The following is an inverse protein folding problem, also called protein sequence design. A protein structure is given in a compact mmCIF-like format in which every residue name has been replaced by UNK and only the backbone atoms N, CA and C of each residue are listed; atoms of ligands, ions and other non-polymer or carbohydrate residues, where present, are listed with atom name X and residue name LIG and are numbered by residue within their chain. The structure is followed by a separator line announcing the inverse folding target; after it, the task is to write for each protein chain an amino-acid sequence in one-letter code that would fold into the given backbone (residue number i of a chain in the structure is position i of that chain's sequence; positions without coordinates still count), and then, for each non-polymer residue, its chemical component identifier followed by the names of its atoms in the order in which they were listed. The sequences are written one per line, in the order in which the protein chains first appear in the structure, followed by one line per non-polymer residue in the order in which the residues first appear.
data_IF_578843986835
#
_entry.id   IF_578843986835
#
_cell.length_a   1.000
_cell.length_b   1.000
_cell.length_c   1.000
_cell.angle_alpha   90.00
_cell.angle_beta   90.00
_cell.angle_gamma   90.00
#
_symmetry.space_group_name_H-M   'P 1'
#
loop_
_entity.id
_entity.type
_entity.pdbx_description
1 polymer ?
#
# COMPACT_ATOMS: atom_id res chain seq x y z
N UNK A 1 -19.33 -50.08 32.82
CA UNK A 1 -19.93 -48.79 32.72
C UNK A 1 -18.55 -48.01 32.76
N UNK A 2 -17.89 -47.64 31.08
CA UNK A 2 -17.31 -46.32 30.92
C UNK A 2 -17.72 -45.17 30.61
N UNK A 3 -17.55 -44.39 32.05
CA UNK A 3 -18.43 -42.57 31.84
C UNK A 3 -17.64 -42.21 30.54
N UNK A 4 -18.25 -41.49 29.59
CA UNK A 4 -17.35 -40.71 28.16
C UNK A 4 -17.09 -39.57 28.91
N UNK A 5 -15.95 -38.84 28.90
CA UNK A 5 -15.94 -37.74 29.50
C UNK A 5 -16.50 -36.69 28.04
N UNK A 6 -17.12 -36.14 28.29
CA UNK A 6 -18.04 -35.22 27.49
C UNK A 6 -16.51 -34.22 26.97
N UNK A 7 -16.25 -33.45 25.71
CA UNK A 7 -15.62 -32.58 25.18
C UNK A 7 -15.93 -31.26 26.25
N UNK A 8 -14.94 -30.63 27.08
CA UNK A 8 -14.96 -29.15 27.81
C UNK A 8 -15.37 -28.37 26.56
N UNK A 9 -16.74 -27.93 26.16
CA UNK A 9 -17.08 -26.98 25.25
C UNK A 9 -16.10 -25.82 24.91
N UNK A 10 -15.56 -25.37 23.95
CA UNK A 10 -14.81 -24.58 23.91
C UNK A 10 -15.48 -23.27 23.69
N UNK A 11 -15.21 -22.41 25.18
CA UNK A 11 -15.67 -21.52 25.39
C UNK A 11 -15.60 -20.36 23.86
N UNK A 12 -16.82 -19.68 23.28
CA UNK A 12 -17.13 -18.94 22.08
C UNK A 12 -16.34 -17.67 22.18
N UNK A 13 -16.07 -16.84 20.96
CA UNK A 13 -15.56 -15.67 20.78
C UNK A 13 -15.35 -15.06 21.81
N UNK A 14 -14.50 -14.88 23.10
CA UNK A 14 -15.21 -13.62 24.23
C UNK A 14 -14.00 -11.84 23.39
N UNK A 15 -14.79 -11.47 24.25
CA UNK A 15 -14.14 -9.84 24.45
C UNK A 15 -13.55 -9.78 25.53
N UNK A 16 -12.48 -9.03 25.06
CA UNK A 16 -11.15 -8.50 25.89
C UNK A 16 -11.42 -6.39 25.77
N UNK A 17 -11.23 -6.61 26.87
CA UNK A 17 -11.58 -4.96 26.82
C UNK A 17 -10.61 -4.31 27.35
N UNK A 18 -9.33 -3.31 26.78
CA UNK A 18 -8.83 -2.62 27.60
C UNK A 18 -9.48 -0.94 27.53
N UNK A 19 -9.11 -0.70 29.27
CA UNK A 19 -8.81 0.70 29.38
C UNK A 19 -8.66 1.45 29.39
N UNK A 20 -8.44 3.09 29.84
CA UNK A 20 -7.62 4.21 29.70
C UNK A 20 -6.46 3.45 30.23
N UNK A 21 -5.28 3.70 29.91
CA UNK A 21 -4.27 3.44 30.53
C UNK A 21 -3.37 1.54 30.79
N UNK A 22 -4.41 1.28 30.34
CA UNK A 22 -4.47 -0.83 29.86
C UNK A 22 -3.07 -0.88 28.89
N UNK A 23 -2.65 -2.13 28.52
CA UNK A 23 -1.96 -2.27 27.32
C UNK A 23 -2.63 -3.03 26.11
N UNK A 24 -3.04 -2.62 25.17
CA UNK A 24 -3.42 -3.23 23.79
C UNK A 24 -2.92 -4.81 23.48
N UNK A 25 -1.10 -4.24 23.65
CA UNK A 25 -0.45 -5.53 23.39
C UNK A 25 -0.22 -6.84 24.42
N UNK A 26 -1.34 -6.53 25.62
CA UNK A 26 -1.28 -7.21 26.46
C UNK A 26 -2.49 -8.22 26.03
N UNK A 27 -3.42 -7.53 26.11
CA UNK A 27 -4.83 -7.93 25.54
C UNK A 27 -4.33 -8.78 24.34
N UNK A 28 -3.45 -8.44 23.20
CA UNK A 28 -3.37 -9.48 21.90
C UNK A 28 -2.55 -10.57 22.54
N UNK A 29 -1.93 -10.53 23.05
CA UNK A 29 -1.16 -11.41 24.08
C UNK A 29 -2.39 -12.62 24.71
N UNK A 30 -2.75 -12.43 25.73
CA UNK A 30 -3.81 -13.09 25.67
C UNK A 30 -5.34 -13.27 24.63
N UNK A 31 -5.91 -12.79 23.71
CA UNK A 31 -6.38 -13.12 22.56
C UNK A 31 -6.55 -14.38 22.28
N UNK A 32 -6.91 -15.65 21.93
CA UNK A 32 -7.47 -15.95 21.19
C UNK A 32 -7.84 -16.00 19.42
N UNK A 33 -8.01 -16.95 18.47
CA UNK A 33 -8.68 -16.31 17.64
C UNK A 33 -10.00 -16.90 17.48
N UNK A 34 -10.81 -15.74 16.94
CA UNK A 34 -11.75 -15.50 17.36
C UNK A 34 -12.30 -14.14 17.65
N UNK A 35 -11.29 -14.20 18.67
CA UNK A 35 -11.04 -13.07 20.45
C UNK A 35 -11.54 -11.70 19.43
N UNK A 36 -12.44 -10.61 20.46
CA UNK A 36 -12.32 -9.81 20.20
C UNK A 36 -11.84 -8.21 21.28
N UNK A 37 -10.83 -8.07 20.60
CA UNK A 37 -10.07 -6.71 21.75
C UNK A 37 -10.87 -5.42 21.85
N UNK A 38 -11.56 -4.82 22.23
CA UNK A 38 -12.08 -3.33 22.97
C UNK A 38 -11.33 -2.77 23.49
N UNK A 39 -10.54 -1.37 22.77
CA UNK A 39 -10.20 -0.82 22.94
C UNK A 39 -11.03 0.81 23.27
N UNK A 40 -11.01 1.13 24.67
CA UNK A 40 -11.88 2.36 25.21
C UNK A 40 -11.12 3.49 24.41
N UNK A 41 -11.55 4.58 24.35
CA UNK A 41 -10.94 6.30 24.21
C UNK A 41 -10.02 6.24 25.23
N UNK A 42 -8.59 6.54 24.86
CA UNK A 42 -7.50 7.06 25.93
C UNK A 42 -6.50 6.89 24.85
N UNK A 43 -5.25 7.26 25.39
CA UNK A 43 -3.87 7.58 24.32
C UNK A 43 -2.87 5.96 24.41
N UNK A 44 -2.87 5.76 23.49
CA UNK A 44 -1.64 4.12 23.95
C UNK A 44 -0.83 4.52 22.88
N UNK A 45 0.30 4.81 24.33
CA UNK A 45 1.57 4.64 23.62
C UNK A 45 2.48 3.57 23.51
N UNK A 46 2.41 2.87 22.30
CA UNK A 46 2.26 1.53 22.21
C UNK A 46 2.69 1.16 20.77
N UNK A 47 3.07 -0.15 20.15
CA UNK A 47 3.35 -0.56 19.12
C UNK A 47 2.53 -2.02 19.32
N UNK A 48 1.62 -2.41 18.27
CA UNK A 48 0.79 -3.57 18.47
C UNK A 48 0.75 -4.76 17.27
N UNK A 49 1.10 -5.83 18.17
CA UNK A 49 1.79 -7.17 17.07
C UNK A 49 0.52 -7.96 17.17
N UNK A 50 -0.08 -8.38 16.09
CA UNK A 50 -0.92 -9.45 15.76
C UNK A 50 -0.65 -10.66 14.91
N UNK A 51 -0.54 -11.51 15.41
CA UNK A 51 0.01 -12.63 14.69
C UNK A 51 -0.90 -14.34 14.59
N UNK A 52 -2.09 -13.51 15.45
CA UNK A 52 -3.20 -14.71 15.70
C UNK A 52 -4.02 -14.34 14.59
N UNK A 53 -4.43 -15.53 13.55
CA UNK A 53 -5.09 -15.28 12.99
C UNK A 53 -6.88 -14.77 13.21
N UNK A 54 -8.08 -14.23 13.11
CA UNK A 54 -9.26 -13.85 13.09
C UNK A 54 -9.46 -12.95 14.54
N UNK A 55 -8.61 -12.25 14.72
CA UNK A 55 -8.60 -11.13 15.55
C UNK A 55 -9.27 -9.71 14.96
N UNK A 56 -10.37 -9.49 16.16
CA UNK A 56 -10.79 -8.43 15.72
C UNK A 56 -10.30 -7.04 17.00
N UNK A 57 -9.45 -6.08 16.55
CA UNK A 57 -9.00 -5.09 17.33
C UNK A 57 -10.16 -3.64 17.04
N UNK A 58 -11.05 -3.27 17.92
CA UNK A 58 -11.67 -2.33 18.05
C UNK A 58 -11.77 -0.94 18.59
N UNK A 59 -10.78 -0.41 18.24
CA UNK A 59 -10.95 1.32 18.33
C UNK A 59 -12.52 1.74 19.13
N UNK A 60 -13.05 2.12 20.47
CA UNK A 60 -14.05 3.13 20.71
C UNK A 60 -14.07 4.54 20.18
N UNK A 61 -15.15 4.63 20.38
CA UNK A 61 -15.46 6.46 19.80
C UNK A 61 -16.37 6.66 20.81
N UNK A 62 -16.33 7.80 21.55
CA UNK A 62 -17.20 8.84 22.69
C UNK A 62 -16.57 9.85 21.95
N UNK A 63 -17.89 10.69 21.16
CA UNK A 63 -17.42 12.45 20.96
C UNK A 63 -16.35 12.26 19.91
N UNK A 64 -15.39 13.17 20.17
CA UNK A 64 -13.77 13.07 19.65
C UNK A 64 -13.20 13.24 20.28
N UNK A 65 -13.20 12.13 21.60
CA UNK A 65 -12.55 11.39 22.12
C UNK A 65 -12.00 9.62 21.52
N UNK A 66 -11.28 9.66 20.79
CA UNK A 66 -10.47 8.57 20.03
C UNK A 66 -9.65 7.03 21.13
N UNK A 67 -10.14 5.95 20.48
CA UNK A 67 -8.87 5.15 21.66
C UNK A 67 -6.95 5.43 19.80
N UNK A 68 -6.34 6.55 20.80
CA UNK A 68 -5.66 6.99 19.81
C UNK A 68 -4.28 6.14 20.00
N UNK A 69 -3.73 5.48 19.10
CA UNK A 69 -2.29 5.18 19.12
C UNK A 69 -1.17 6.25 19.09
N UNK A 70 -0.06 6.46 20.12
CA UNK A 70 0.55 7.24 19.67
C UNK A 70 2.13 6.55 19.77
N UNK A 71 3.12 6.81 18.84
CA UNK A 71 4.24 6.43 18.16
C UNK A 71 5.03 7.70 19.17
N UNK A 72 5.16 8.89 19.71
CA UNK A 72 5.65 9.42 19.97
C UNK A 72 7.06 9.96 19.45
N UNK A 73 6.96 10.05 18.17
CA UNK A 73 7.94 9.99 17.27
C UNK A 73 8.85 9.40 17.29
N UNK A 74 9.05 7.78 17.93
CA UNK A 74 10.02 7.19 18.41
C UNK A 74 10.11 5.85 17.96
N UNK A 75 8.83 5.75 18.19
CA UNK A 75 7.95 4.41 17.46
C UNK A 75 8.40 4.25 16.14
N UNK A 76 8.76 3.63 15.50
CA UNK A 76 8.45 3.13 13.83
C UNK A 76 7.02 2.84 13.53
N UNK A 77 6.62 1.54 14.08
CA UNK A 77 5.02 0.91 13.80
C UNK A 77 3.96 1.12 14.92
N UNK A 78 3.19 1.38 14.54
CA UNK A 78 1.67 1.69 14.89
C UNK A 78 0.93 0.18 15.17
N UNK A 79 0.18 -0.42 13.45
CA UNK A 79 -0.35 -1.76 14.14
C UNK A 79 0.09 -2.70 12.85
N UNK A 80 0.56 -3.69 13.33
CA UNK A 80 1.35 -4.68 12.22
C UNK A 80 0.14 -6.11 12.49
N UNK A 81 -0.52 -6.48 11.23
CA UNK A 81 -0.79 -8.06 11.77
C UNK A 81 -0.82 -8.61 10.56
N UNK A 82 -0.07 -9.99 10.94
CA UNK A 82 0.24 -11.17 9.75
C UNK A 82 -0.80 -11.92 10.14
N UNK A 83 -1.62 -12.32 10.88
CA UNK A 83 -2.49 -12.87 11.22
C UNK A 83 -3.44 -12.81 10.42
N UNK A 84 -4.56 -13.98 9.37
CA UNK A 84 -5.27 -13.64 8.58
C UNK A 84 -6.28 -13.22 8.99
N UNK A 85 -7.59 -13.05 8.24
CA UNK A 85 -8.82 -12.54 8.70
C UNK A 85 -8.92 -11.47 9.66
N UNK A 86 -7.51 -10.58 9.97
CA UNK A 86 -7.71 -9.44 10.96
C UNK A 86 -8.32 -8.35 10.60
N UNK A 87 -9.08 -7.67 11.81
CA UNK A 87 -10.27 -6.36 11.82
C UNK A 87 -9.23 -5.56 12.41
N UNK A 88 -9.11 -3.95 11.86
CA UNK A 88 -9.01 -3.14 12.35
C UNK A 88 -9.28 -2.41 12.52
N UNK A 89 -10.16 -1.69 13.41
CA UNK A 89 -11.70 -0.73 13.07
C UNK A 89 -11.51 0.31 14.29
N UNK A 90 -11.54 1.51 14.04
CA UNK A 90 -12.01 2.58 14.54
C UNK A 90 -10.97 3.57 15.89
N UNK A 91 -9.35 3.32 14.78
CA UNK A 91 -8.38 4.02 16.03
C UNK A 91 -7.85 5.21 15.21
N UNK A 92 -7.66 6.07 16.23
CA UNK A 92 -6.87 7.31 15.65
C UNK A 92 -5.06 6.98 15.58
N UNK A 93 -4.50 6.56 14.37
CA UNK A 93 -3.16 6.32 14.73
C UNK A 93 -2.08 7.79 14.13
N UNK A 94 -1.06 7.98 15.30
CA UNK A 94 -0.29 9.00 14.77
C UNK A 94 0.90 8.94 15.55
N UNK A 95 2.15 9.75 15.02
CA UNK A 95 3.32 10.11 15.68
C UNK A 95 4.15 8.65 15.64
N UNK A 96 3.59 7.73 14.47
CA UNK A 96 5.17 6.68 13.71
C UNK A 96 5.72 7.08 12.42
N UNK A 97 7.01 6.73 12.93
CA UNK A 97 8.25 7.30 11.64
C UNK A 97 8.21 5.81 10.64
N UNK A 98 7.73 4.55 10.62
CA UNK A 98 7.61 3.62 9.74
C UNK A 98 6.25 3.96 9.76
N UNK A 99 5.50 2.76 9.99
CA UNK A 99 4.26 2.86 9.28
C UNK A 99 2.93 2.76 10.35
N UNK A 100 1.92 3.29 10.16
CA UNK A 100 0.53 3.58 10.53
C UNK A 100 -0.19 2.35 11.32
N UNK A 101 -0.77 2.04 9.80
CA UNK A 101 -1.44 0.54 9.93
C UNK A 101 -0.81 -0.14 9.24
N UNK A 102 -0.41 -1.39 9.21
CA UNK A 102 0.36 -2.19 8.23
C UNK A 102 -0.10 -3.68 8.74
N UNK A 103 -0.58 -4.55 6.67
CA UNK A 103 -0.74 -6.28 7.13
C UNK A 103 0.68 -6.43 6.36
N UNK A 104 1.02 -7.90 6.91
CA UNK A 104 2.02 -8.68 6.37
C UNK A 104 1.83 -9.86 5.83
N UNK A 105 1.26 -10.18 5.06
CA UNK A 105 1.09 -11.43 4.07
C UNK A 105 0.18 -11.72 4.53
N UNK A 106 -1.07 -11.13 5.56
CA UNK A 106 -2.34 -11.41 6.33
C UNK A 106 -3.72 -11.35 4.58
N UNK A 107 -4.34 -12.85 4.90
CA UNK A 107 -5.13 -12.73 3.85
C UNK A 107 -6.73 -12.14 4.31
N UNK A 108 -7.98 -11.92 3.83
CA UNK A 108 -8.84 -11.69 4.31
C UNK A 108 -8.94 -10.55 5.50
N UNK A 109 -8.76 -9.66 5.13
CA UNK A 109 -8.11 -9.14 6.36
C UNK A 109 -9.34 -7.58 5.96
N UNK A 110 -9.29 -6.83 7.29
CA UNK A 110 -10.17 -5.59 7.36
C UNK A 110 -9.87 -4.53 7.83
N UNK A 111 -9.53 -3.18 7.27
CA UNK A 111 -8.76 -2.17 7.96
C UNK A 111 -10.02 -0.91 7.82
N UNK A 112 -10.44 -0.90 8.70
CA UNK A 112 -11.81 0.48 8.90
C UNK A 112 -11.59 1.56 9.44
N UNK A 113 -12.61 2.26 8.84
CA UNK A 113 -12.57 3.20 10.08
C UNK A 113 -11.61 4.23 10.86
N UNK A 114 -10.12 4.24 10.63
CA UNK A 114 -9.38 4.88 11.30
C UNK A 114 -8.84 6.00 10.63
N UNK A 115 -8.21 6.37 11.51
CA UNK A 115 -7.53 8.05 11.20
C UNK A 115 -6.16 7.63 11.35
N UNK A 116 -5.50 8.30 10.23
CA UNK A 116 -4.58 8.33 10.89
C UNK A 116 -3.52 8.65 10.14
N UNK A 117 -2.35 10.05 10.97
CA UNK A 117 -2.02 11.03 10.66
C UNK A 117 0.13 10.63 10.84
N UNK A 118 0.35 11.26 9.67
CA UNK A 118 1.58 10.82 9.51
C UNK A 118 2.52 8.94 9.43
N UNK A 119 3.82 8.92 9.19
CA UNK A 119 4.47 8.03 8.92
C UNK A 119 4.77 7.74 7.72
N UNK A 120 5.76 7.18 7.52
CA UNK A 120 6.20 6.57 6.00
C UNK A 120 5.39 6.37 4.94
N UNK A 121 4.50 5.22 5.24
CA UNK A 121 3.11 4.89 4.95
C UNK A 121 2.41 4.51 6.54
N UNK A 122 1.23 5.43 5.57
CA UNK A 122 0.08 5.60 6.42
C UNK A 122 -0.76 4.12 6.46
N UNK A 123 -1.40 3.72 5.78
CA UNK A 123 -2.32 2.14 5.69
C UNK A 123 -1.27 1.31 4.66
N UNK A 124 -0.58 -0.08 5.03
CA UNK A 124 0.29 -0.37 3.96
C UNK A 124 -0.52 -1.89 4.36
N UNK A 125 -0.60 -2.41 3.81
CA UNK A 125 -1.25 -3.80 3.70
C UNK A 125 -0.53 -4.52 2.44
N UNK A 126 0.33 -5.00 2.51
CA UNK A 126 1.49 -5.96 1.77
C UNK A 126 1.14 -7.73 1.46
N UNK A 127 1.38 -7.60 0.43
CA UNK A 127 1.50 -9.33 0.06
C UNK A 127 0.23 -10.37 0.27
N UNK A 128 -1.09 -9.80 0.83
CA UNK A 128 -2.00 -10.10 1.42
C UNK A 128 -3.10 -10.59 -0.08
N UNK A 129 -3.93 -11.26 0.25
CA UNK A 129 -4.89 -11.33 -0.65
C UNK A 129 -6.23 -11.37 0.05
N UNK A 130 -7.26 -11.07 -0.36
CA UNK A 130 -8.53 -10.68 -0.73
C UNK A 130 -8.97 -9.39 0.51
N UNK A 131 -8.45 -8.41 0.56
CA UNK A 131 -8.58 -7.31 1.79
C UNK A 131 -9.51 -6.58 1.57
N UNK A 132 -9.74 -5.39 2.35
CA UNK A 132 -10.65 -4.43 2.49
C UNK A 132 -10.00 -3.22 3.27
N UNK A 133 -9.82 -2.29 2.63
CA UNK A 133 -9.32 -0.76 3.09
C UNK A 133 -10.49 0.40 3.27
N UNK A 134 -11.22 0.42 4.14
CA UNK A 134 -12.86 1.61 4.10
C UNK A 134 -13.04 2.06 4.81
N UNK A 135 -13.32 3.43 4.66
CA UNK A 135 -13.70 4.42 5.43
C UNK A 135 -12.71 4.50 6.17
N UNK A 136 -11.70 4.86 5.92
CA UNK A 136 -9.77 5.66 6.58
C UNK A 136 -10.13 6.93 6.22
N UNK A 137 -9.38 7.77 6.49
CA UNK A 137 -9.07 9.42 6.54
C UNK A 137 -7.27 9.07 6.99
N UNK A 138 -6.57 9.80 5.36
CA UNK A 138 -5.35 9.33 6.07
C UNK A 138 -4.35 10.67 5.68
N UNK A 139 -3.35 11.23 5.68
CA UNK A 139 -2.84 12.54 6.18
C UNK A 139 -1.52 12.33 6.37
N UNK A 140 -0.61 13.13 5.79
CA UNK A 140 1.10 13.74 5.86
C UNK A 140 2.07 12.14 6.12
N UNK A 141 1.40 11.36 5.09
CA UNK A 141 2.50 10.70 4.67
C UNK A 141 3.40 10.67 3.84
N UNK A 142 4.56 10.22 4.39
CA UNK A 142 6.21 10.61 3.49
C UNK A 142 5.82 10.09 1.96
N UNK A 143 5.33 8.80 2.18
CA UNK A 143 5.00 8.53 0.73
C UNK A 143 3.89 8.41 0.05
N UNK A 144 2.97 7.24 -0.01
CA UNK A 144 1.43 6.57 0.14
C UNK A 144 0.43 6.73 0.81
N UNK A 145 -0.56 7.82 1.40
CA UNK A 145 -1.25 7.72 2.45
C UNK A 145 -1.99 6.16 2.50
N UNK A 146 -3.00 5.69 1.36
CA UNK A 146 -3.03 3.90 1.47
C UNK A 146 -1.77 3.46 0.73
N UNK A 147 -1.06 2.62 0.60
CA UNK A 147 -0.11 2.16 -0.11
C UNK A 147 -0.27 0.57 0.19
N UNK A 148 -1.18 -0.15 -1.19
CA UNK A 148 -1.40 -1.16 -0.91
C UNK A 148 -0.54 -2.30 -2.25
N UNK A 149 0.52 -3.08 -1.58
CA UNK A 149 1.94 -3.57 -2.61
C UNK A 149 1.73 -4.91 -2.38
N UNK A 150 2.14 -5.36 -3.75
CA UNK A 150 2.28 -6.75 -3.88
C UNK A 150 0.71 -7.89 -3.30
N UNK A 151 -0.27 -7.09 -4.04
CA UNK A 151 -1.45 -7.58 -3.16
C UNK A 151 -2.61 -8.27 -4.48
N UNK A 152 -3.43 -8.97 -3.94
CA UNK A 152 -4.56 -9.30 -4.85
C UNK A 152 -5.77 -9.40 -4.18
N UNK A 153 -6.98 -9.41 -4.83
CA UNK A 153 -7.96 -9.53 -5.01
C UNK A 153 -8.64 -8.14 -3.55
N UNK A 154 -8.12 -6.98 -4.03
CA UNK A 154 -8.01 -5.69 -2.62
C UNK A 154 -9.36 -4.64 -3.15
N UNK A 155 -9.91 -4.45 -2.38
CA UNK A 155 -10.88 -3.53 -2.43
C UNK A 155 -10.36 -2.37 -1.52
N UNK A 156 -10.15 -0.65 -1.68
CA UNK A 156 -9.70 0.41 -1.28
C UNK A 156 -11.09 1.34 -1.83
N UNK A 157 -12.17 0.99 -0.49
CA UNK A 157 -13.56 1.92 -0.46
C UNK A 157 -13.57 3.01 0.67
N UNK A 158 -14.23 3.85 0.20
CA UNK A 158 -14.94 5.28 0.80
C UNK A 158 -13.86 5.89 1.60
N UNK A 159 -12.75 6.05 1.29
CA UNK A 159 -11.68 6.60 2.23
C UNK A 159 -11.61 7.84 1.61
N UNK A 160 -10.69 9.06 2.63
CA UNK A 160 -10.49 10.29 2.48
C UNK A 160 -8.83 10.16 2.31
N UNK A 161 -8.35 10.49 1.31
CA UNK A 161 -6.62 10.78 1.44
C UNK A 161 -6.45 12.07 0.76
N UNK A 162 -5.51 13.33 1.31
CA UNK A 162 -5.21 14.25 1.59
C UNK A 162 -3.78 14.47 2.66
N UNK A 163 -3.00 15.54 1.99
CA UNK A 163 -2.10 16.03 2.26
C UNK A 163 -0.28 15.08 2.15
N UNK A 164 -0.75 14.02 1.33
CA UNK A 164 0.43 12.69 1.65
C UNK A 164 1.76 13.17 -0.07
N UNK A 165 2.58 12.36 -0.07
CA UNK A 165 3.07 12.33 -1.22
C UNK A 165 2.23 11.89 -2.17
N UNK A 166 1.46 10.51 -2.32
CA UNK A 166 0.54 10.01 -3.14
C UNK A 166 -0.55 9.83 -2.26
N UNK A 167 -1.83 9.87 -2.54
CA UNK A 167 -2.91 9.59 -2.00
C UNK A 167 -3.45 8.27 -1.84
N UNK A 168 -3.44 7.31 -3.10
CA UNK A 168 -3.41 6.49 -2.69
C UNK A 168 -2.64 5.28 -3.66
N UNK A 169 -2.32 4.24 -3.44
CA UNK A 169 -1.36 3.34 -4.26
C UNK A 169 -1.86 1.92 -4.69
N UNK A 170 -1.63 1.25 -5.54
CA UNK A 170 -1.60 -0.03 -6.03
C UNK A 170 0.28 -0.34 -6.47
N UNK A 171 1.05 -0.80 -6.00
CA UNK A 171 2.22 -1.61 -6.44
C UNK A 171 1.91 -2.79 -6.73
N UNK A 172 2.64 -3.34 -7.78
CA UNK A 172 2.36 -4.75 -8.10
C UNK A 172 1.53 -5.59 -7.52
N UNK A 173 0.11 -4.94 -7.96
CA UNK A 173 -1.04 -5.44 -7.01
C UNK A 173 -2.00 -5.77 -8.05
N UNK A 174 -2.76 -6.81 -8.17
CA UNK A 174 -3.94 -7.56 -9.08
C UNK A 174 -5.19 -7.44 -8.66
N UNK A 175 -6.40 -7.50 -9.57
CA UNK A 175 -7.42 -7.86 -9.70
C UNK A 175 -7.89 -6.91 -8.47
N UNK A 176 -7.80 -5.54 -8.62
CA UNK A 176 -7.88 -4.46 -7.38
C UNK A 176 -9.01 -3.64 -7.84
N UNK A 177 -9.76 -3.38 -6.53
CA UNK A 177 -10.68 -1.69 -6.89
C UNK A 177 -10.28 -0.68 -6.22
N UNK A 178 -10.23 -0.03 -6.82
CA UNK A 178 -10.40 2.25 -5.90
C UNK A 178 -12.11 2.59 -6.23
N UNK A 179 -12.35 2.77 -5.32
CA UNK A 179 -13.98 3.05 -5.63
C UNK A 179 -14.31 4.19 -4.77
N UNK A 180 -15.16 5.05 -5.01
CA UNK A 180 -15.90 6.70 -4.01
C UNK A 180 -15.02 7.09 -3.03
N UNK A 181 -13.49 6.93 -3.25
CA UNK A 181 -12.79 7.87 -2.39
C UNK A 181 -12.61 9.04 -2.98
N UNK A 182 -12.49 9.71 -1.75
CA UNK A 182 -11.92 11.24 -1.83
C UNK A 182 -10.51 11.57 -1.74
N UNK A 183 -9.71 12.11 -2.80
CA UNK A 183 -8.33 11.97 -3.46
C UNK A 183 -7.94 13.35 -3.15
N UNK A 184 -7.64 14.17 -2.32
CA UNK A 184 -6.88 16.39 -2.96
C UNK A 184 -6.04 16.34 -1.97
N UNK A 185 -5.71 17.36 -2.00
CA UNK A 185 -4.26 18.33 -1.70
C UNK A 185 -3.08 17.33 -1.19
N UNK A 186 -3.10 16.01 -2.12
CA UNK A 186 -1.79 15.38 -2.29
C UNK A 186 -0.54 15.80 -3.33
N UNK A 187 0.70 15.60 -2.86
CA UNK A 187 1.54 15.62 -4.30
C UNK A 187 1.03 15.11 -5.57
N UNK A 188 0.86 14.00 -5.54
CA UNK A 188 0.07 13.10 -6.48
C UNK A 188 -1.30 12.43 -5.90
N UNK A 189 -2.74 12.14 -7.07
CA UNK A 189 -3.61 11.77 -6.13
C UNK A 189 -3.30 10.57 -6.55
N UNK A 190 -3.43 9.39 -7.07
CA UNK A 190 -3.56 7.85 -7.36
C UNK A 190 -2.29 7.43 -7.81
N UNK A 191 -1.75 6.66 -7.57
CA UNK A 191 -0.53 5.81 -8.26
C UNK A 191 -0.63 4.00 -8.42
N UNK A 192 -0.76 4.08 -9.91
CA UNK A 192 -0.43 2.33 -10.07
C UNK A 192 0.72 1.87 -10.59
N UNK A 193 1.34 1.33 -9.90
CA UNK A 193 3.08 1.35 -10.21
C UNK A 193 3.53 -0.18 -10.14
N UNK A 194 4.18 -0.56 -11.58
CA UNK A 194 5.20 -1.70 -11.08
C UNK A 194 6.25 -1.46 -10.60
N UNK A 195 6.90 -1.71 -9.54
CA UNK A 195 8.15 -1.50 -9.37
C UNK A 195 9.16 -2.63 -9.34
N UNK A 196 10.35 -2.59 -10.37
CA UNK A 196 11.20 -3.89 -10.59
C UNK A 196 11.71 -4.34 -9.46
N UNK A 197 12.52 -5.15 -9.35
CA UNK A 197 13.14 -5.67 -8.92
C UNK A 197 12.19 -6.68 -7.19
N UNK A 198 11.32 -6.28 -6.95
CA UNK A 198 10.53 -6.85 -6.27
C UNK A 198 9.83 -8.33 -6.46
N UNK A 199 9.64 -9.49 -5.57
CA UNK A 199 8.97 -10.64 -6.02
C UNK A 199 8.08 -11.03 -6.91
N UNK A 200 6.75 -9.98 -6.73
CA UNK A 200 5.71 -9.47 -8.06
C UNK A 200 6.11 -9.34 -8.72
N UNK A 201 6.12 -9.70 -10.46
CA UNK A 201 6.74 -9.17 -11.23
C UNK A 201 5.49 -8.51 -12.18
N UNK A 202 4.44 -8.80 -11.86
CA UNK A 202 3.07 -8.52 -12.51
C UNK A 202 2.14 -7.31 -12.03
N UNK A 203 1.53 -6.45 -12.61
CA UNK A 203 0.22 -5.85 -12.19
C UNK A 203 -0.88 -5.82 -12.96
N UNK A 204 -1.98 -6.30 -12.71
CA UNK A 204 -2.78 -6.25 -13.71
C UNK A 204 -4.70 -6.10 -13.02
N UNK A 205 -5.65 -6.10 -14.16
CA UNK A 205 -6.98 -5.67 -13.85
C UNK A 205 -7.56 -5.10 -12.45
N UNK A 206 -6.88 -3.82 -12.47
CA UNK A 206 -6.97 -2.90 -11.74
C UNK A 206 -8.76 -1.95 -12.29
N UNK A 207 -9.63 -1.73 -11.03
CA UNK A 207 -10.36 -0.41 -11.91
C UNK A 207 -10.37 0.62 -10.48
N UNK A 208 -10.36 2.05 -11.22
CA UNK A 208 -10.38 2.90 -10.71
C UNK A 208 -11.90 3.55 -11.00
N UNK A 209 -12.79 3.49 -10.14
CA UNK A 209 -13.89 4.11 -10.60
C UNK A 209 -15.13 4.96 -9.36
N UNK A 210 -15.63 5.95 -9.89
CA UNK A 210 -16.38 6.35 -9.38
C UNK A 210 -15.66 7.61 -7.65
N UNK A 211 -14.68 7.86 -8.18
CA UNK A 211 -13.47 8.54 -7.45
C UNK A 211 -13.57 10.04 -7.32
N UNK A 212 -13.64 10.71 -6.17
CA UNK A 212 -13.18 12.35 -6.75
C UNK A 212 -11.52 12.70 -6.11
N UNK A 213 -11.09 13.61 -7.17
CA UNK A 213 -9.70 13.19 -7.28
C UNK A 213 -9.28 14.73 -7.83
N UNK A 214 -9.40 15.25 -6.77
CA UNK A 214 -9.32 17.10 -7.03
C UNK A 214 -7.95 17.32 -6.28
N UNK A 215 -6.95 18.56 -7.41
CA UNK A 215 -6.21 19.42 -6.15
C UNK A 215 -4.96 18.57 -5.88
N UNK A 216 -4.49 17.54 -6.65
CA UNK A 216 -3.13 16.82 -6.12
C UNK A 216 -1.84 17.91 -6.81
N UNK A 217 -1.48 18.79 -5.75
CA UNK A 217 -0.77 20.27 -6.31
C UNK A 217 0.47 20.58 -5.60
N UNK A 218 0.41 19.83 -3.81
CA UNK A 218 1.47 20.43 -3.02
C UNK A 218 2.44 19.34 -3.25
N UNK A 219 4.02 20.36 -2.66
CA UNK A 219 5.05 19.81 -2.83
C UNK A 219 5.58 17.86 -2.61
N UNK A 220 6.24 17.67 -3.55
CA UNK A 220 6.54 16.32 -3.03
C UNK A 220 7.56 16.14 -2.16
N UNK A 221 7.10 15.54 -1.00
CA UNK A 221 8.09 15.96 0.25
C UNK A 221 9.08 14.41 0.14
N UNK A 222 8.43 13.06 -0.35
CA UNK A 222 9.19 11.97 -0.21
C UNK A 222 10.57 12.21 -0.08
N UNK A 223 11.50 11.04 1.47
CA UNK A 223 12.88 11.25 1.43
C UNK A 223 13.18 11.00 0.06
N UNK A 224 14.34 11.85 -0.20
CA UNK A 224 15.49 11.65 -1.55
C UNK A 224 15.83 10.45 -2.15
N UNK A 225 15.81 9.37 -1.00
CA UNK A 225 16.70 8.23 -1.22
C UNK A 225 15.48 7.02 -1.94
N UNK A 226 14.41 7.49 -1.33
CA UNK A 226 12.93 6.92 -1.93
C UNK A 226 12.66 6.87 -3.42
N UNK A 227 12.09 5.68 -4.07
CA UNK A 227 11.67 5.89 -5.41
C UNK A 227 10.41 7.16 -5.44
N UNK A 228 9.63 7.02 -4.26
CA UNK A 228 8.63 8.21 -4.55
C UNK A 228 8.75 9.64 -4.53
N UNK A 229 10.39 10.15 -4.37
CA UNK A 229 11.08 11.37 -4.90
C UNK A 229 10.69 11.86 -6.02
N UNK A 230 10.48 10.50 -7.01
CA UNK A 230 10.32 10.34 -8.26
C UNK A 230 8.91 11.00 -8.73
N UNK A 231 8.21 10.63 -8.33
CA UNK A 231 7.25 11.09 -8.40
C UNK A 231 6.43 13.15 -8.73
N UNK A 232 5.56 12.99 -9.65
CA UNK A 232 5.81 14.70 -10.04
C UNK A 232 4.62 14.83 -9.30
N UNK A 233 4.57 16.13 -8.85
CA UNK A 233 3.19 16.92 -8.45
C UNK A 233 2.55 17.45 -9.46
N UNK A 234 1.17 17.28 -9.21
CA UNK A 234 0.38 17.90 -9.89
C UNK A 234 -0.08 16.91 -10.96
N UNK A 235 -0.70 15.93 -10.26
CA UNK A 235 -0.99 14.77 -11.35
C UNK A 235 -2.24 13.96 -10.61
N UNK A 236 -2.98 13.77 -11.20
CA UNK A 236 -4.70 13.21 -10.55
C UNK A 236 -4.48 11.69 -10.50
N UNK A 237 -4.35 10.94 -11.66
CA UNK A 237 -3.89 9.88 -11.81
C UNK A 237 -2.76 9.39 -12.33
N UNK A 238 -1.63 8.72 -12.01
CA UNK A 238 0.14 8.41 -12.71
C UNK A 238 -0.47 6.38 -12.80
N UNK A 239 -0.30 6.57 -13.88
CA UNK A 239 0.19 4.78 -14.25
C UNK A 239 1.39 4.39 -14.92
N UNK A 240 2.24 3.60 -14.37
CA UNK A 240 3.56 3.41 -14.63
C UNK A 240 3.99 1.92 -14.80
N UNK A 241 3.61 1.52 -15.69
CA UNK A 241 3.42 -0.23 -15.84
C UNK A 241 2.61 -1.68 -15.92
N UNK A 242 1.67 -1.26 -15.01
CA UNK A 242 0.31 -2.00 -14.84
C UNK A 242 -0.42 -1.91 -16.41
N UNK A 243 -0.68 -3.59 -16.41
CA UNK A 243 -1.62 -3.74 -17.84
C UNK A 243 -2.93 -3.62 -17.10
N UNK A 244 -4.42 -3.48 -18.14
CA UNK A 244 -5.56 -3.45 -18.29
C UNK A 244 -6.06 -2.88 -16.99
N UNK A 245 -5.46 -1.95 -16.58
CA UNK A 245 -6.42 -0.71 -15.90
C UNK A 245 -7.76 -0.05 -16.56
N UNK A 246 -9.09 0.27 -15.82
CA UNK A 246 -10.00 0.60 -16.39
C UNK A 246 -10.05 1.86 -15.58
N UNK A 247 -9.70 3.39 -16.06
CA UNK A 247 -10.10 4.27 -15.50
C UNK A 247 -11.69 4.76 -15.89
N UNK A 248 -12.61 4.53 -15.09
CA UNK A 248 -14.03 4.61 -14.93
C UNK A 248 -14.70 5.78 -14.19
N UNK A 249 -15.80 6.65 -14.79
CA UNK A 249 -16.69 7.62 -13.76
C UNK A 249 -15.91 8.51 -12.82
N UNK A 250 -15.06 8.75 -12.70
CA UNK A 250 -13.80 9.56 -11.62
C UNK A 250 -14.55 11.01 -12.19
N UNK A 251 -14.48 11.58 -11.00
CA UNK A 251 -14.43 13.02 -11.48
C UNK A 251 -13.16 13.57 -11.15
N UNK A 252 -12.02 13.97 -12.02
CA UNK A 252 -11.13 14.36 -11.92
C UNK A 252 -10.26 15.81 -11.95
N UNK A 253 -10.53 16.62 -11.30
CA UNK A 253 -10.48 17.99 -11.54
C UNK A 253 -9.02 19.14 -10.56
N UNK A 254 -8.37 20.06 -11.33
CA UNK A 254 -7.70 20.80 -10.71
C UNK A 254 -6.50 20.76 -10.77
N UNK A 255 -5.81 19.50 -11.48
CA UNK A 255 -4.56 18.59 -10.98
C UNK A 255 -3.53 20.02 -12.03
N UNK A 256 -2.55 20.19 -11.72
CA UNK A 256 -1.71 21.15 -11.82
C UNK A 256 -1.14 21.32 -13.03
N UNK A 257 -0.78 19.73 -13.37
CA UNK A 257 -0.05 19.22 -14.40
C UNK A 257 -0.73 18.50 -15.75
N UNK A 258 -1.75 17.67 -15.26
CA UNK A 258 -2.72 16.38 -15.85
C UNK A 258 -3.52 15.72 -15.29
N UNK A 259 -4.36 15.32 -15.49
CA UNK A 259 -5.80 14.53 -15.25
C UNK A 259 -4.75 13.12 -14.89
N UNK A 260 -5.08 12.89 -15.99
CA UNK A 260 -4.06 11.32 -15.77
C UNK A 260 -3.13 10.86 -16.45
N UNK A 261 -1.24 10.37 -16.14
CA UNK A 261 -0.50 10.26 -16.70
C UNK A 261 -0.43 8.71 -17.00
N UNK A 262 -0.13 8.29 -18.30
CA UNK A 262 -0.10 6.90 -18.38
C UNK A 262 1.48 6.96 -19.10
N UNK A 263 2.59 5.97 -18.72
CA UNK A 263 3.66 5.61 -18.73
C UNK A 263 4.47 4.31 -18.64
N UNK A 264 5.37 3.89 -19.58
CA UNK A 264 6.29 2.91 -19.25
C UNK A 264 7.42 2.98 -18.61
N UNK A 265 8.03 1.96 -18.16
CA UNK A 265 8.70 2.04 -16.73
C UNK A 265 9.97 2.99 -17.01
N UNK A 266 10.32 2.75 -18.15
CA UNK A 266 11.72 3.60 -19.04
C UNK A 266 11.60 4.51 -18.97
N UNK A 267 10.32 5.17 -19.31
CA UNK A 267 10.38 6.41 -19.88
C UNK A 267 10.22 7.29 -18.13
N UNK A 268 9.52 6.81 -17.10
CA UNK A 268 9.55 6.97 -16.19
C UNK A 268 10.68 6.93 -15.31
N UNK A 269 11.75 6.60 -15.68
CA UNK A 269 13.49 6.32 -15.33
C UNK A 269 13.27 5.59 -14.26
N UNK A 270 12.34 4.07 -14.25
CA UNK A 270 12.59 2.81 -13.58
C UNK A 270 13.78 2.25 -13.62
N UNK A 271 14.73 1.15 -13.00
CA UNK A 271 15.42 0.40 -13.15
C UNK A 271 14.83 -1.06 -14.24
N UNK A 272 15.50 -1.42 -14.87
CA UNK A 272 15.00 -2.92 -15.81
C UNK A 272 14.86 -3.70 -15.37
N UNK A 273 14.18 -4.58 -15.36
CA UNK A 273 14.10 -5.96 -14.85
C UNK A 273 13.62 -6.77 -15.80
N UNK A 274 14.14 -7.79 -16.53
CA UNK A 274 14.56 -8.55 -16.99
C UNK A 274 12.79 -9.37 -17.30
N UNK A 275 12.28 -9.52 -16.37
CA UNK A 275 11.20 -10.78 -16.14
C UNK A 275 9.74 -9.58 -15.63
N UNK A 276 10.15 -8.22 -15.76
CA UNK A 276 9.08 -7.77 -15.96
C UNK A 276 8.72 -7.38 -17.06
N UNK A 277 7.06 -6.70 -17.67
CA UNK A 277 6.81 -6.44 -18.92
C UNK A 277 6.79 -4.52 -18.20
N UNK A 278 8.15 -3.87 -19.23
CA UNK A 278 7.79 -2.24 -18.77
C UNK A 278 7.09 -1.25 -19.74
N UNK A 279 5.86 -2.24 -20.15
CA UNK A 279 4.83 -0.96 -20.60
C UNK A 279 3.81 -1.65 -20.01
N UNK A 280 2.89 -0.33 -20.38
CA UNK A 280 1.44 -0.14 -19.52
C UNK A 280 0.32 -0.28 -20.62
N UNK A 281 -0.12 -1.77 -20.45
CA UNK A 281 -0.62 -2.00 -21.70
C UNK A 281 -2.14 -2.55 -21.48
N UNK A 282 -3.14 -1.96 -22.43
CA UNK A 282 -4.76 -2.57 -22.41
C UNK A 282 -5.36 -1.39 -21.24
N UNK A 283 -4.52 -0.20 -21.28
CA UNK A 283 -6.03 0.80 -20.94
C UNK A 283 -6.81 1.42 -21.29
N UNK A 284 -8.13 1.20 -20.04
CA UNK A 284 -9.21 1.83 -20.53
C UNK A 284 -8.96 3.33 -19.84
N UNK A 285 -9.62 4.72 -20.46
CA UNK A 285 -10.42 5.53 -20.00
C UNK A 285 -11.59 6.02 -20.52
N UNK A 286 -12.69 5.67 -19.63
CA UNK A 286 -13.94 6.12 -20.31
C UNK A 286 -14.80 6.55 -19.06
N UNK A 287 -15.20 7.67 -19.55
CA UNK A 287 -16.46 8.05 -18.70
C UNK A 287 -16.42 8.84 -17.51
N UNK A 288 -14.94 9.67 -17.90
CA UNK A 288 -14.98 10.43 -16.89
C UNK A 288 -15.19 11.92 -16.86
N UNK A 289 -15.40 12.30 -15.72
CA UNK A 289 -15.67 14.01 -15.76
C UNK A 289 -14.13 14.65 -15.48
N UNK A 290 -13.76 15.59 -16.50
CA UNK A 290 -12.59 16.28 -16.31
C UNK A 290 -12.65 17.92 -16.18
N UNK A 291 -12.04 18.57 -15.37
CA UNK A 291 -12.51 20.01 -15.11
C UNK A 291 -10.65 20.83 -14.82
N UNK A 292 -10.55 21.47 -15.44
CA UNK A 292 -9.36 22.51 -14.90
C UNK A 292 -8.28 21.60 -14.51
N UNK A 293 -8.08 21.03 -15.18
CA UNK A 293 -6.57 20.26 -15.17
C UNK A 293 -5.50 20.48 -15.98
N UNK A 294 -4.21 20.63 -15.74
CA UNK A 294 -2.97 21.11 -16.69
C UNK A 294 -2.92 22.53 -16.94
N UNK A 295 -3.88 22.75 -16.38
CA UNK A 295 -3.83 25.27 -16.15
C UNK A 295 -2.63 25.38 -15.81
N UNK A 296 -1.69 25.16 -14.63
CA UNK A 296 -0.82 25.61 -13.77
C UNK A 296 0.09 24.96 -13.83
N UNK A 297 0.98 24.12 -15.34
CA UNK A 297 1.78 23.70 -15.19
C UNK A 297 3.13 24.06 -14.43
N UNK A 298 3.78 23.01 -13.82
CA UNK A 298 4.75 23.00 -13.09
C UNK A 298 6.01 22.12 -12.50
N UNK A 299 7.28 22.26 -12.67
CA UNK A 299 8.34 21.09 -12.21
C UNK A 299 8.29 20.84 -13.58
N UNK A 300 9.35 19.89 -13.55
CA UNK A 300 9.21 18.77 -15.15
C UNK A 300 9.01 18.39 -15.71
N UNK A 301 7.80 17.73 -15.34
CA UNK A 301 6.35 17.46 -16.08
C UNK A 301 5.96 18.54 -16.66
N UNK A 302 5.35 19.58 -16.33
CA UNK A 302 4.73 21.24 -16.28
C UNK A 302 5.73 21.85 -17.54
N UNK A 303 7.01 21.22 -17.55
CA UNK A 303 8.15 22.03 -18.32
C UNK A 303 7.75 20.99 -19.64
N UNK A 304 7.83 20.28 -19.95
CA UNK A 304 7.44 19.40 -20.84
C UNK A 304 6.20 19.18 -22.22
N UNK A 305 5.21 19.54 -20.99
CA UNK A 305 4.02 20.04 -21.55
C UNK A 305 3.97 21.10 -22.31
N UNK A 306 4.51 22.05 -21.34
CA UNK A 306 4.43 23.59 -21.86
C UNK A 306 5.51 23.81 -23.25
N UNK A 307 6.49 23.02 -23.08
CA UNK A 307 7.69 23.16 -24.01
C UNK A 307 6.99 22.45 -25.21
N UNK A 308 6.34 21.44 -25.06
CA UNK A 308 5.14 20.89 -26.49
C UNK A 308 4.24 22.35 -27.03
N UNK A 309 4.11 23.21 -26.64
CA UNK A 309 3.51 24.39 -26.49
C UNK A 309 1.76 24.34 -26.30
N UNK A 310 1.83 23.19 -25.17
CA UNK A 310 0.55 22.61 -24.80
C UNK A 310 0.01 23.37 -23.41
N UNK A 311 -1.06 23.51 -22.76
CA UNK A 311 -2.11 23.23 -21.34
C UNK A 311 -3.30 22.61 -21.44
N UNK A 312 -4.13 22.89 -20.29
CA UNK A 312 -4.73 21.98 -20.16
C UNK A 312 -5.32 20.61 -19.96
N UNK A 313 -4.33 20.17 -19.79
CA UNK A 313 -4.30 18.67 -20.90
C UNK A 313 -4.79 17.40 -19.74
N UNK A 314 -5.52 17.21 -20.03
CA UNK A 314 -6.45 15.82 -19.36
C UNK A 314 -5.87 14.41 -19.17
N UNK A 315 -5.25 13.59 -20.46
CA UNK A 315 -4.63 12.92 -20.84
C UNK A 315 -3.50 12.63 -21.02
N UNK A 316 -2.34 12.21 -20.87
CA UNK A 316 -0.95 12.42 -21.11
C UNK A 316 -1.02 10.81 -21.41
N UNK A 317 -0.13 10.29 -22.67
CA UNK A 317 0.53 9.17 -22.84
C UNK A 317 1.71 9.68 -23.28
N UNK A 318 2.70 8.99 -21.98
CA UNK A 318 4.10 8.44 -22.67
C UNK A 318 5.07 7.46 -22.97
N UNK A 319 6.18 7.26 -23.80
CA UNK A 319 6.69 6.15 -23.94
C UNK A 319 5.98 5.25 -24.90
N UNK A 320 5.59 4.02 -24.24
CA UNK A 320 5.17 2.94 -25.04
C UNK A 320 4.12 1.83 -24.31
N UNK A 321 2.66 1.66 -25.18
CA UNK A 321 1.77 0.63 -24.79
C UNK A 321 1.48 0.32 -25.86
N UNK A 322 0.21 -0.72 -25.54
CA UNK A 322 -0.49 -1.45 -26.48
C UNK A 322 -1.26 -1.53 -25.65
N UNK A 323 -2.68 -1.77 -26.96
CA UNK A 323 -4.23 -2.35 -26.84
C UNK A 323 -5.02 -1.47 -26.20
N UNK A 324 -4.80 -0.16 -25.89
CA UNK A 324 -5.23 1.13 -24.91
C UNK A 324 -6.13 1.50 -25.79
N UNK A 325 -6.68 2.17 -25.17
CA UNK A 325 -8.23 2.58 -25.69
C UNK A 325 -8.58 3.82 -24.61
N UNK A 326 -9.75 4.67 -25.79
CA UNK A 326 -10.02 6.07 -24.61
C UNK A 326 -11.26 6.09 -25.67
N UNK A 327 -12.03 6.14 -24.64
CA UNK A 327 -13.79 6.65 -25.02
C UNK A 327 -13.58 8.23 -24.81
N UNK A 328 -13.46 8.63 -26.29
CA UNK A 328 -13.37 10.31 -26.84
C UNK A 328 -14.67 10.44 -26.13
N UNK A 329 -14.62 11.81 -25.69
CA UNK A 329 -16.07 12.43 -24.86
C UNK A 329 -15.32 13.93 -25.68
N UNK A 330 -16.24 14.94 -25.89
CA UNK A 330 -15.76 15.87 -26.63
C UNK A 330 -15.48 16.90 -25.43
N UNK A 331 -14.31 17.73 -26.05
CA UNK A 331 -13.46 18.53 -25.04
C UNK A 331 -12.32 18.07 -24.43
N UNK A 332 -12.27 16.79 -24.35
CA UNK A 332 -11.42 16.06 -23.66
C UNK A 332 -9.72 16.48 -24.46
N UNK A 333 -9.07 16.75 -24.11
CA UNK A 333 -7.68 17.22 -24.57
C UNK A 333 -6.64 16.01 -24.13
N UNK A 334 -6.25 14.96 -24.95
CA UNK A 334 -5.42 13.84 -24.65
C UNK A 334 -4.00 14.42 -25.78
N UNK A 335 -3.31 13.77 -25.00
CA UNK A 335 -1.69 14.21 -25.78
C UNK A 335 -1.07 13.13 -25.49
N UNK A 336 -0.28 12.44 -26.86
CA UNK A 336 0.51 10.91 -27.20
C UNK A 336 -0.72 9.45 -27.38
N UNK A 337 -1.64 9.57 -27.40
CA UNK A 337 -2.49 8.49 -27.38
C UNK A 337 -2.91 8.08 -28.63
N UNK A 338 -2.29 8.68 -30.02
CA UNK A 338 -2.09 8.73 -31.39
C UNK A 338 -2.61 7.17 -31.57
N UNK A 339 -1.88 6.24 -31.13
CA UNK A 339 -2.22 4.67 -31.66
C UNK A 339 -3.55 4.10 -30.80
N UNK A 340 -3.89 5.12 -29.64
CA UNK A 340 -5.02 4.22 -28.96
C UNK A 340 -6.64 3.98 -29.57
N UNK A 341 -7.17 2.86 -29.97
CA UNK A 341 -7.87 2.88 -30.46
C UNK A 341 -9.57 3.35 -29.31
N UNK A 342 -10.40 3.86 -30.32
CA UNK A 342 -11.80 3.71 -29.35
C UNK A 342 -12.42 2.78 -28.48
N UNK A 343 -12.93 3.12 -27.53
CA UNK A 343 -13.28 2.02 -26.48
C UNK A 343 -14.55 1.78 -26.99
N UNK A 344 -15.01 0.75 -26.93
CA UNK A 344 -15.96 -0.01 -27.26
C UNK A 344 -17.51 0.33 -25.79
N UNK A 345 -18.21 1.40 -25.38
CA UNK A 345 -18.98 1.12 -24.19
C UNK A 345 -19.24 -0.17 -23.59
N UNK A 346 -19.48 -1.61 -24.33
CA UNK A 346 -19.36 -2.83 -23.90
C UNK A 346 -18.23 -3.18 -23.06
N UNK A 347 -17.29 -2.23 -23.10
CA UNK A 347 -15.24 -3.12 -22.57
C UNK A 347 -15.34 -2.71 -21.37
N UNK A 348 -16.41 -1.96 -20.88
CA UNK A 348 -16.49 -1.64 -19.26
C UNK A 348 -15.99 -2.86 -18.21
N UNK A 349 -15.20 -2.04 -17.44
CA UNK A 349 -15.02 -3.23 -16.31
C UNK A 349 -15.49 -2.75 -14.57
N UNK A 350 -16.17 -1.96 -14.68
CA UNK A 350 -16.75 -0.81 -14.00
C UNK A 350 -18.30 -1.55 -13.11
N UNK A 351 -18.19 -2.91 -13.67
CA UNK A 351 -19.69 -3.12 -13.25
C UNK A 351 -19.63 -3.80 -11.80
N UNK A 352 -18.88 -4.48 -11.13
CA UNK A 352 -18.64 -4.55 -9.98
C UNK A 352 -18.43 -3.98 -8.89
N UNK A 353 -18.69 -4.68 -7.93
CA UNK A 353 -19.03 -3.81 -6.30
C UNK A 353 -17.61 -3.99 -5.37
N UNK A 354 -17.20 -5.29 -5.65
CA UNK A 354 -16.17 -6.22 -5.19
C UNK A 354 -14.88 -6.40 -5.98
N UNK A 355 -13.81 -6.79 -5.54
CA UNK A 355 -12.67 -7.14 -6.10
C UNK A 355 -12.82 -8.27 -5.37
N UNK A 356 -13.22 -8.33 -4.14
CA UNK A 356 -12.65 -9.43 -3.12
C UNK A 356 -13.41 -11.15 -3.27
N UNK A 357 -12.63 -11.61 -2.86
CA UNK A 357 -13.35 -13.38 -2.89
C UNK A 357 -13.75 -13.22 -2.58
N UNK A 358 -15.54 -13.52 -3.00
CA UNK A 358 -17.37 -13.91 -1.80
C UNK A 358 -16.73 -14.67 -0.79
N UNK A 359 -15.89 -15.68 -0.94
CA UNK A 359 -15.48 -17.15 0.08
C UNK A 359 -14.47 -16.76 0.85
N UNK A 360 -13.86 -15.78 0.40
CA UNK A 360 -12.92 -15.80 1.29
C UNK A 360 -11.38 -16.40 0.55
N UNK A 361 -10.31 -15.68 1.06
CA UNK A 361 -9.03 -16.10 0.45
C UNK A 361 -8.44 -17.19 1.51
N UNK A 362 -7.76 -18.30 0.33
CA UNK A 362 -7.58 -19.72 1.95
C UNK A 362 -6.17 -18.86 2.45
N UNK A 363 -6.67 -19.53 3.48
CA UNK A 363 -5.24 -19.46 4.49
C UNK A 363 -4.35 -20.51 5.06
N UNK A 364 -3.26 -20.66 4.15
CA UNK A 364 -2.08 -21.71 3.58
C UNK A 364 -1.71 -21.87 5.53
N UNK A 365 -1.52 -22.86 5.39
CA UNK A 365 -0.57 -23.39 6.97
C UNK A 365 0.89 -23.66 6.29
N UNK A 366 1.59 -23.34 6.71
CA UNK A 366 3.06 -23.06 6.38
C UNK A 366 3.89 -23.84 7.25
N UNK A 367 5.12 -24.69 6.76
CA UNK A 367 6.16 -25.48 7.23
C UNK A 367 7.06 -24.09 8.07
N UNK A 368 7.73 -24.75 8.94
CA UNK A 368 8.50 -23.68 9.43
C UNK A 368 9.88 -23.22 8.58
N UNK A 369 10.12 -23.86 7.34
CA UNK A 369 10.98 -23.44 6.20
C UNK A 369 10.40 -22.26 5.83
N UNK A 370 8.93 -22.86 4.95
CA UNK A 370 8.47 -21.81 4.41
C UNK A 370 8.01 -20.61 5.16
N UNK A 371 8.22 -20.28 6.10
CA UNK A 371 7.68 -18.98 7.20
C UNK A 371 8.90 -18.49 6.79
N UNK A 372 10.27 -18.51 7.26
CA UNK A 372 11.50 -18.01 6.78
C UNK A 372 11.05 -16.82 5.44
N UNK A 373 11.04 -17.90 4.39
CA UNK A 373 10.30 -17.01 2.83
C UNK A 373 9.77 -16.41 2.93
N UNK A 374 7.96 -16.20 3.22
CA UNK A 374 7.02 -15.42 3.64
C UNK A 374 7.19 -14.37 4.05
N UNK A 375 7.76 -14.43 5.53
CA UNK A 375 7.81 -13.58 6.38
C UNK A 375 9.13 -12.59 5.62
N UNK A 376 10.00 -13.22 4.88
CA UNK A 376 10.72 -12.00 3.70
C UNK A 376 9.72 -10.91 3.01
N UNK A 377 9.10 -11.93 2.17
CA UNK A 377 8.26 -11.49 1.52
C UNK A 377 7.00 -10.52 1.47
N UNK A 378 6.55 -11.16 2.90
CA UNK A 378 5.36 -10.16 3.72
C UNK A 378 6.40 -8.75 4.40
N UNK A 379 7.13 -9.06 4.86
CA UNK A 379 8.02 -7.84 6.06
C UNK A 379 9.05 -6.93 4.97
N UNK A 380 10.33 -7.50 4.34
CA UNK A 380 11.12 -7.10 4.31
C UNK A 380 10.83 -6.04 2.36
N UNK A 381 10.01 -7.03 2.07
CA UNK A 381 10.67 -6.15 0.38
C UNK A 381 9.53 -5.02 0.12
N UNK A 382 8.80 -4.62 1.54
CA UNK A 382 8.53 -3.48 1.29
C UNK A 382 9.07 -2.32 0.86
N UNK A 383 10.27 -2.41 2.22
CA UNK A 383 11.62 -1.76 1.91
C UNK A 383 12.29 -1.72 1.27
N UNK A 384 12.79 -3.45 0.81
CA UNK A 384 14.05 -3.38 -0.16
C UNK A 384 13.68 -4.56 -1.53
N UNK A 385 14.04 -3.99 -2.41
CA UNK A 385 14.26 -4.59 -3.63
C UNK A 385 15.55 -5.10 -3.66
N UNK A 386 15.93 -6.47 -4.83
CA UNK A 386 16.86 -7.07 -5.17
C UNK A 386 17.97 -6.65 -5.71
N UNK A 387 17.77 -5.86 -6.13
CA UNK A 387 19.19 -5.33 -7.23
C UNK A 387 19.25 -3.38 -6.86
N UNK A 388 18.39 -2.95 -6.51
CA UNK A 388 17.82 -2.05 -6.68
C UNK A 388 17.50 -1.16 -5.40
N UNK A 389 17.77 0.14 -5.15
CA UNK A 389 17.83 0.72 -3.80
C UNK A 389 15.73 1.16 -3.64
N UNK A 390 14.94 0.76 -2.83
CA UNK A 390 13.69 0.92 -2.94
C UNK A 390 14.10 2.25 -1.89
N UNK A 391 13.82 1.77 -0.77
CA UNK A 391 13.99 2.45 0.58
C UNK A 391 14.86 2.57 0.99
N UNK A 392 15.16 0.81 1.45
CA UNK A 392 16.61 0.51 2.15
C UNK A 392 17.82 0.23 0.66
N UNK A 393 18.44 -0.05 1.47
CA UNK A 393 20.05 -0.92 0.57
C UNK A 393 19.35 -1.85 -0.30
N UNK A 394 19.79 -2.22 -1.38
CA UNK A 394 19.26 -3.20 -2.13
C UNK A 394 19.28 -4.77 -1.60
N UNK A 395 18.98 -6.04 -1.79
CA UNK A 395 19.05 -7.61 -0.94
C UNK A 395 20.73 -7.28 -1.53
N UNK A 396 20.82 -7.72 -2.81
CA UNK A 396 22.33 -7.71 -3.30
C UNK A 396 23.26 -7.07 -2.29
N UNK A 397 23.48 -5.83 -1.94
CA UNK A 397 24.26 -4.73 -0.88
C UNK A 397 24.31 -5.67 0.47
N UNK A 398 22.90 -6.27 1.11
CA UNK A 398 23.07 -6.89 2.04
C UNK A 398 23.39 -7.94 2.37
N UNK A 399 23.28 -9.31 1.03
CA UNK A 399 24.45 -9.79 1.13
C UNK A 399 25.86 -10.23 0.87
N UNK A 400 25.80 -8.90 0.40
CA UNK A 400 27.66 -8.90 0.31
C UNK A 400 28.14 -8.64 1.52
N UNK A 401 27.18 -7.65 2.24
CA UNK A 401 27.72 -7.05 3.89
C UNK A 401 28.17 -8.29 4.50
N UNK A 402 26.97 -9.37 4.21
CA UNK A 402 26.88 -10.58 5.81
C UNK A 402 27.45 -11.73 5.05
N UNK A 403 27.21 -12.12 4.21
CA UNK A 403 27.77 -13.51 3.42
C UNK A 403 28.82 -14.61 4.31
N UNK A 404 29.23 -13.91 4.91
CA UNK A 404 29.97 -14.53 6.19
C UNK A 404 29.85 -14.39 7.81
N UNK A 405 28.31 -13.57 8.17
CA UNK A 405 28.11 -13.69 8.95
C UNK A 405 26.75 -13.72 9.42
N UNK A 406 25.86 -14.50 9.15
CA UNK A 406 24.38 -14.63 9.15
C UNK A 406 24.14 -13.95 10.66
N UNK A 407 24.32 -14.33 11.80
CA UNK A 407 23.98 -14.16 12.51
C UNK A 407 24.28 -12.81 12.95
N UNK A 408 25.46 -11.81 12.32
CA UNK A 408 25.47 -10.22 12.35
C UNK A 408 24.00 -9.74 10.98
N UNK A 409 23.72 -10.00 10.69
CA UNK A 409 22.40 -9.87 9.64
C UNK A 409 21.10 -10.06 10.63
N UNK A 410 21.09 -11.44 11.20
CA UNK A 410 20.02 -11.55 12.56
C UNK A 410 20.17 -10.36 13.95
N UNK A 411 21.16 -10.39 14.21
CA UNK A 411 21.48 -9.04 15.44
C UNK A 411 20.57 -7.93 14.98
N UNK A 412 21.26 -7.59 13.70
CA UNK A 412 20.88 -6.03 12.94
C UNK A 412 19.26 -6.06 12.73
N UNK A 413 18.77 -7.00 12.37
CA UNK A 413 17.40 -7.08 11.80
C UNK A 413 16.99 -6.87 13.02
N UNK A 414 16.75 -7.02 14.23
CA UNK A 414 16.73 -7.07 15.52
C UNK A 414 16.78 -6.02 15.96
N UNK A 415 18.13 -5.18 16.44
CA UNK A 415 18.54 -4.04 16.13
C UNK A 415 19.24 -3.31 15.39
N UNK A 416 18.02 -3.03 14.68
CA UNK A 416 18.81 -2.29 13.26
C UNK A 416 19.67 -0.61 14.19
N UNK A 417 20.86 0.32 13.53
CA UNK A 417 21.62 0.65 13.81
C UNK A 417 21.70 1.76 12.96
N UNK A 418 21.38 2.97 12.47
CA UNK A 418 21.61 3.78 11.16
C UNK A 418 23.60 3.31 10.86
N UNK A 419 23.25 2.60 9.56
CA UNK A 419 24.94 2.57 9.05
C UNK A 419 25.76 3.70 8.18
N UNK A 420 24.25 4.25 7.66
CA UNK A 420 24.60 5.14 6.45
C UNK A 420 23.74 6.38 6.73
N UNK A 421 24.36 7.20 6.35
CA UNK A 421 23.63 9.10 6.37
C UNK A 421 22.64 8.80 5.06
N UNK A 422 22.80 8.33 3.89
CA UNK A 422 21.76 8.27 2.59
C UNK A 422 20.80 7.17 2.88
N UNK A 423 20.63 6.75 3.35
CA UNK A 423 19.40 6.12 4.12
C UNK A 423 18.63 5.99 5.69
N UNK A 424 17.22 6.27 6.01
CA UNK A 424 17.19 6.57 6.82
C UNK A 424 16.88 5.15 8.15
N UNK A 425 17.24 5.08 9.32
CA UNK A 425 17.10 4.16 10.31
C UNK A 425 15.67 3.09 9.83
N UNK A 426 16.43 1.73 10.17
CA UNK A 426 15.59 0.82 9.37
C UNK A 426 14.70 0.11 10.84
N UNK A 427 13.38 -0.22 11.03
CA UNK A 427 12.51 -0.40 12.19
C UNK A 427 13.12 -1.67 12.33
N UNK A 428 13.35 -1.74 13.95
CA UNK A 428 13.47 -2.96 14.24
C UNK A 428 12.33 -4.14 13.93
N UNK A 429 13.12 -5.84 13.87
CA UNK A 429 11.89 -6.66 13.35
C UNK A 429 12.17 -7.60 14.86
N UNK A 430 12.29 -7.27 16.07
CA UNK A 430 12.94 -7.72 16.69
C UNK A 430 11.07 -8.72 17.66
N UNK A 431 10.02 -8.21 16.98
CA UNK A 431 8.81 -8.71 17.24
C UNK A 431 8.35 -9.64 16.63
N UNK A 432 9.26 -10.01 15.24
CA UNK A 432 9.31 -11.42 14.77
C UNK A 432 9.48 -12.87 15.26
N UNK A 433 10.76 -12.71 16.55
CA UNK A 433 11.29 -13.52 17.04
C UNK A 433 12.64 -14.37 16.61
N UNK A 434 13.79 -15.03 16.98
CA UNK A 434 14.98 -15.05 16.96
C UNK A 434 14.75 -16.28 15.42
N UNK A 435 13.76 -17.28 15.88
CA UNK A 435 13.88 -18.18 14.60
C UNK A 435 13.53 -17.89 13.74
N UNK A 436 12.89 -16.90 13.73
CA UNK A 436 12.29 -16.22 12.10
C UNK A 436 12.94 -15.54 11.56
N UNK A 437 13.26 -14.16 12.63
CA UNK A 437 14.77 -13.71 12.06
C UNK A 437 16.32 -14.56 11.49
N UNK A 438 16.52 -15.54 12.30
CA UNK A 438 17.36 -16.92 11.47
C UNK A 438 17.10 -17.37 10.17
N UNK A 439 15.74 -17.23 10.01
CA UNK A 439 15.39 -18.55 8.87
C UNK A 439 15.01 -16.99 7.60
N UNK A 440 15.02 -15.66 8.08
CA UNK A 440 15.21 -15.08 6.80
C UNK A 440 16.66 -15.00 6.46
N UNK A 441 17.28 -14.63 7.27
CA UNK A 441 18.76 -14.32 7.19
C UNK A 441 19.08 -15.72 6.33
N UNK A 442 18.70 -16.51 6.57
CA UNK A 442 19.28 -17.83 5.69
C UNK A 442 18.32 -18.09 4.54
N UNK A 443 17.42 -17.27 4.13
CA UNK A 443 16.86 -17.03 2.67
C UNK A 443 17.70 -15.75 1.82
N UNK A 444 17.65 -14.89 2.91
CA UNK A 444 18.14 -14.21 1.86
C UNK A 444 19.92 -14.09 1.74
N UNK A 445 20.37 -15.13 2.09
CA UNK A 445 22.12 -15.27 2.09
C UNK A 445 22.25 -16.49 0.91
N UNK A 446 21.72 -17.66 1.52
CA UNK A 446 21.60 -18.99 0.41
C UNK A 446 20.54 -19.33 -0.38
N UNK A 447 19.38 -18.63 -0.35
CA UNK A 447 18.31 -19.08 -1.16
C UNK A 447 17.97 -18.25 -1.92
N UNK A 448 17.75 -16.51 -2.08
CA UNK A 448 17.03 -15.72 -2.78
C UNK A 448 17.61 -15.94 -3.63
N UNK A 449 17.76 -16.36 -4.59
CA UNK A 449 18.81 -15.48 -6.64
C UNK A 449 17.72 -14.34 -6.73
N UNK A 450 18.63 -13.89 -8.17
CA UNK A 450 17.98 -13.11 -8.92
C UNK A 450 16.72 -13.91 -9.71
#
# INVERSE_FOLDING_TARGET
AQASASPEGAAGPREIVVEEGGSIQAAVNEAKSGDTIIVKPGVYKQSVYIDKPNITLRGLRDGDRWAVLDGETVKNDGIIASGHSTVIDGFYVKGYKGNGIMTQGANNFQILNNHVEGAFYGIFPQYGRNGLVKGNTVTGSEDAGIYVGMSDNIDVLENVAYGNVMGLEFENTRNALMARNHIYGNASGIALTIVPGLPVKDAYSQVIKDNKIEKNNIENFAPSSSIAAGVPSGVGIIVVGPDDITIENNEIAGNDNVGVLVTDLLTFGLSNDPKVDPYSDGIKIMKNTWRDNGDNLSGMLGGMIAAASRSGVEILSMGKDRDSCLLAEDGVDALGVDQWTACDPSMTKATFDTAMIKDGAEEPVYSPEQKGRLTYLAVCTGCHAYDSVLHGPSVESIKALYADNPEGLVQYAANPVRKREDFPEMPAQSYLGDDVLTQIADYILYDLGE
#
